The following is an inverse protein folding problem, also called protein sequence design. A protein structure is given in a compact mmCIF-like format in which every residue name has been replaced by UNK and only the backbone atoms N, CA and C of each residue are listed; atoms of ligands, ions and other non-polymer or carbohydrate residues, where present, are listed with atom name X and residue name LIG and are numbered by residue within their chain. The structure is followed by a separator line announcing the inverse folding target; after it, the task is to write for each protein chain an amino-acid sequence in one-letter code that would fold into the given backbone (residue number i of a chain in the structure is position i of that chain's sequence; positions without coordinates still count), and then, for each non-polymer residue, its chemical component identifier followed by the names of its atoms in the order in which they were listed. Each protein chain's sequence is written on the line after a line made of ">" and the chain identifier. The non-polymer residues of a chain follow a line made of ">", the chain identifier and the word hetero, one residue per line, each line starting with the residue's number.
data_IF_986548022652
#
_entry.id   IF_986548022652
#
_cell.length_a   1.000
_cell.length_b   1.000
_cell.length_c   1.000
_cell.angle_alpha   90.00
_cell.angle_beta   90.00
_cell.angle_gamma   90.00
#
_symmetry.space_group_name_H-M   'P 1'
#
loop_
_entity.id
_entity.type
_entity.pdbx_description
1 polymer ?
#
# COMPACT_ATOMS: atom_id res chain seq x y z
N UNK A 1 1.95 6.57 27.46
CA UNK A 1 3.11 6.14 26.28
C UNK A 1 3.21 5.09 25.19
N UNK A 2 2.40 4.64 24.87
CA UNK A 2 2.98 3.22 24.39
C UNK A 2 3.71 3.82 23.22
N UNK A 3 5.05 3.62 22.79
CA UNK A 3 5.51 3.89 22.11
C UNK A 3 5.32 2.16 20.96
N UNK A 4 4.61 2.49 20.03
CA UNK A 4 4.38 0.96 19.01
C UNK A 4 5.74 1.30 18.44
N UNK A 5 6.43 0.85 19.04
CA UNK A 5 8.09 0.12 18.63
C UNK A 5 8.32 -0.71 17.56
N UNK A 6 7.58 -0.63 16.23
CA UNK A 6 7.27 -1.31 15.21
C UNK A 6 7.27 -0.56 14.10
N UNK A 7 7.05 0.82 13.90
CA UNK A 7 6.92 1.72 12.69
C UNK A 7 7.73 2.71 12.87
N UNK A 8 8.70 2.66 12.08
CA UNK A 8 9.90 3.95 12.16
C UNK A 8 9.03 4.86 10.84
N UNK A 9 8.78 5.89 11.14
CA UNK A 9 8.49 7.04 10.11
C UNK A 9 9.95 7.88 9.44
N UNK A 10 10.01 8.15 8.47
CA UNK A 10 10.77 8.96 7.83
C UNK A 10 10.51 9.85 7.28
N UNK A 11 10.90 10.81 7.98
CA UNK A 11 10.13 12.32 7.29
C UNK A 11 11.12 12.69 6.22
N UNK A 12 12.05 12.09 6.14
CA UNK A 12 13.21 12.41 5.13
C UNK A 12 12.68 11.97 3.60
N UNK A 13 12.17 10.85 3.34
CA UNK A 13 11.72 9.76 2.25
C UNK A 13 9.89 9.75 2.26
N UNK A 14 9.37 10.18 3.20
CA UNK A 14 8.01 10.06 3.10
C UNK A 14 7.35 8.89 3.28
N UNK A 15 8.49 7.97 3.83
CA UNK A 15 8.55 6.34 3.80
C UNK A 15 7.67 5.62 5.11
N UNK A 16 7.15 4.72 5.82
CA UNK A 16 6.76 4.24 6.75
C UNK A 16 7.54 2.74 6.68
N UNK A 17 8.16 2.79 7.95
CA UNK A 17 8.71 1.16 8.07
C UNK A 17 7.96 0.20 9.09
N UNK A 18 7.71 -0.70 8.66
CA UNK A 18 6.52 -1.30 9.12
C UNK A 18 7.62 -3.30 9.84
N UNK A 19 7.95 -3.48 11.00
CA UNK A 19 8.20 -4.76 10.81
C UNK A 19 7.11 -6.22 11.05
N UNK A 20 7.14 -7.05 10.21
CA UNK A 20 6.05 -7.87 10.52
C UNK A 20 6.63 -8.81 11.78
N UNK A 21 5.99 -10.22 11.74
CA UNK A 21 5.83 -10.83 12.91
C UNK A 21 7.45 -11.67 13.20
N UNK A 22 8.42 -11.34 11.91
CA UNK A 22 9.77 -12.33 11.97
C UNK A 22 10.77 -10.94 11.94
N UNK A 23 10.39 -10.13 12.18
CA UNK A 23 11.00 -8.97 12.32
C UNK A 23 11.69 -8.63 10.70
N UNK A 24 11.30 -8.93 9.93
CA UNK A 24 11.72 -8.39 8.57
C UNK A 24 10.88 -6.74 8.22
N UNK A 25 11.79 -6.05 7.75
CA UNK A 25 11.11 -4.68 7.66
C UNK A 25 10.35 -4.66 6.06
N UNK A 26 9.03 -3.59 6.29
CA UNK A 26 8.54 -3.63 5.01
C UNK A 26 8.41 -2.13 5.18
N UNK A 27 8.99 -1.25 4.25
CA UNK A 27 9.22 0.09 3.84
C UNK A 27 7.82 0.43 3.04
N UNK A 28 7.03 1.25 3.29
CA UNK A 28 5.61 1.62 2.99
C UNK A 28 5.85 3.32 2.30
N UNK A 29 5.61 3.22 1.27
CA UNK A 29 5.66 4.66 0.57
C UNK A 29 4.21 4.88 0.44
N UNK A 30 3.60 5.98 0.89
CA UNK A 30 2.36 6.57 0.54
C UNK A 30 2.19 7.44 -0.57
N UNK A 31 0.93 7.06 -1.58
CA UNK A 31 0.78 8.45 -2.31
C UNK A 31 -0.41 9.03 -2.42
N UNK A 32 -0.12 10.10 -2.76
CA UNK A 32 -1.30 11.47 -2.70
C UNK A 32 -1.63 11.17 -4.53
N UNK A 33 -2.96 11.14 -4.47
CA UNK A 33 -3.85 10.83 -5.67
C UNK A 33 -3.03 10.78 -7.41
N UNK A 34 -2.15 9.56 -6.96
CA UNK A 34 -1.45 8.70 -7.92
C UNK A 34 -2.71 7.79 -8.82
N UNK A 35 -2.41 7.76 -10.20
CA UNK A 35 -3.50 7.30 -11.14
C UNK A 35 -2.47 6.62 -11.92
N UNK A 36 -2.67 5.06 -11.80
CA UNK A 36 -1.94 3.91 -12.44
C UNK A 36 -2.71 3.21 -13.35
N UNK A 37 -2.68 3.11 -15.03
CA UNK A 37 -3.81 2.54 -15.89
C UNK A 37 -2.67 1.36 -16.14
N UNK A 38 -3.93 0.25 -16.13
CA UNK A 38 -3.69 -1.13 -16.05
C UNK A 38 -4.07 -1.42 -17.20
N UNK A 39 -3.44 -2.28 -18.13
CA UNK A 39 -4.03 -2.97 -19.07
C UNK A 39 -4.20 -4.01 -18.62
N UNK A 40 -5.74 -5.00 -18.84
CA UNK A 40 -6.05 -6.06 -18.04
C UNK A 40 -5.80 -7.01 -19.60
N UNK A 41 -6.15 -8.43 -19.18
CA UNK A 41 -5.88 -9.54 -20.60
C UNK A 41 -6.74 -8.93 -21.80
N UNK A 42 -7.86 -8.55 -21.90
CA UNK A 42 -8.88 -8.32 -22.40
C UNK A 42 -8.29 -7.12 -23.33
N UNK A 43 -7.29 -6.34 -22.80
CA UNK A 43 -6.29 -5.24 -23.65
C UNK A 43 -7.32 -3.65 -22.75
N UNK A 44 -8.03 -4.24 -21.73
CA UNK A 44 -8.98 -3.04 -21.29
C UNK A 44 -8.21 -2.77 -20.72
N UNK A 45 -7.87 -0.98 -20.51
CA UNK A 45 -7.51 -0.07 -19.71
C UNK A 45 -8.15 0.29 -18.83
N UNK A 46 -7.88 -0.16 -17.85
CA UNK A 46 -8.48 0.61 -16.08
C UNK A 46 -7.74 1.21 -15.51
N UNK A 47 -7.92 2.46 -15.16
CA UNK A 47 -7.03 3.64 -14.25
C UNK A 47 -7.86 3.16 -12.69
N UNK A 48 -6.74 2.69 -12.01
CA UNK A 48 -6.49 2.73 -10.73
C UNK A 48 -5.43 3.48 -9.78
N UNK A 49 -5.96 3.49 -8.53
CA UNK A 49 -5.49 4.48 -7.43
C UNK A 49 -3.87 3.95 -6.83
N UNK A 50 -3.30 4.16 -7.30
CA UNK A 50 -2.18 3.74 -6.20
C UNK A 50 -1.88 4.88 -5.11
N UNK A 51 -2.45 3.81 -3.59
CA UNK A 51 -2.56 4.43 -2.47
C UNK A 51 -1.26 4.18 -1.48
N UNK A 52 -0.72 3.07 -1.70
CA UNK A 52 0.70 2.75 -1.37
C UNK A 52 1.32 1.94 -1.85
N UNK A 53 2.65 2.02 -2.26
CA UNK A 53 3.10 0.80 -2.23
C UNK A 53 4.16 0.44 -0.58
N UNK A 54 4.67 -1.00 -1.00
CA UNK A 54 5.75 -1.70 -0.03
C UNK A 54 6.55 -2.17 -0.22
N UNK A 55 7.64 -2.04 -0.19
CA UNK A 55 8.82 -2.75 -0.41
C UNK A 55 9.11 -3.95 0.66
N UNK A 56 9.24 -5.14 0.77
CA UNK A 56 9.06 -6.28 1.56
C UNK A 56 10.58 -7.45 1.21
N UNK A 57 11.27 -8.04 1.58
CA UNK A 57 12.21 -8.53 0.93
C UNK A 57 13.00 -8.76 -0.36
N UNK A 58 13.32 -7.23 -0.91
CA UNK A 58 13.71 -6.75 -2.06
C UNK A 58 12.17 -7.32 -3.19
N UNK A 59 11.26 -7.05 -2.88
CA UNK A 59 9.93 -7.53 -3.77
C UNK A 59 9.35 -5.82 -3.37
N UNK A 60 8.30 -5.39 -4.42
CA UNK A 60 7.99 -4.01 -4.52
C UNK A 60 6.46 -4.55 -5.00
N UNK A 61 5.61 -4.27 -3.84
CA UNK A 61 4.04 -4.20 -4.01
C UNK A 61 3.52 -3.35 -3.76
N UNK A 62 2.74 -3.01 -4.73
CA UNK A 62 1.61 -1.76 -4.90
C UNK A 62 0.01 -2.35 -4.50
N UNK A 63 -0.55 -1.08 -3.44
CA UNK A 63 -1.85 -0.99 -3.25
C UNK A 63 -2.52 0.01 -3.77
N UNK A 64 -3.66 -1.06 -4.66
CA UNK A 64 -3.99 -0.45 -6.03
C UNK A 64 -5.72 -0.60 -5.54
N UNK A 65 -6.35 1.01 -5.44
CA UNK A 65 -7.77 0.71 -5.78
C UNK A 65 -8.39 0.93 -6.97
N UNK A 66 -9.41 0.52 -7.59
CA UNK A 66 -10.00 0.42 -8.72
C UNK A 66 -10.81 1.78 -8.83
N UNK A 67 -10.91 2.35 -9.37
CA UNK A 67 -11.44 4.08 -9.67
C UNK A 67 -13.20 3.82 -10.26
N UNK A 68 -13.55 4.25 -8.67
CA UNK A 68 -15.10 3.82 -8.89
C UNK A 68 -15.92 5.03 -10.67
N UNK A 69 -16.70 3.92 -11.25
CA UNK A 69 -16.84 4.68 -12.08
C UNK A 69 -18.61 5.46 -11.85
N UNK A 70 -18.35 5.21 -10.71
CA UNK A 70 -19.64 6.32 -10.00
C UNK A 70 -19.32 6.57 -8.68
N UNK A 71 -20.22 7.70 -8.37
CA UNK A 71 -19.88 8.49 -6.81
C UNK A 71 -20.71 7.45 -5.35
N UNK A 72 -21.51 6.58 -6.35
CA UNK A 72 -21.93 4.87 -5.57
C UNK A 72 -21.21 3.60 -5.49
N UNK A 73 -20.02 3.71 -6.64
CA UNK A 73 -19.58 2.12 -6.64
C UNK A 73 -18.04 2.57 -6.10
N UNK A 74 -18.13 3.14 -4.76
CA UNK A 74 -16.23 2.77 -3.90
C UNK A 74 -16.50 1.97 -3.33
N UNK A 75 -14.96 1.31 -4.09
CA UNK A 75 -15.08 -0.20 -3.64
C UNK A 75 -13.86 0.57 -2.36
N UNK A 76 -14.24 -0.60 -1.34
CA UNK A 76 -13.36 -0.62 0.08
C UNK A 76 -12.27 -1.19 -0.09
N UNK A 77 -12.27 -2.12 -1.44
CA UNK A 77 -11.71 -3.74 -1.40
C UNK A 77 -10.05 -2.91 -2.26
N UNK A 78 -9.34 -2.59 -1.59
CA UNK A 78 -7.71 -2.87 -2.09
C UNK A 78 -7.07 -4.05 -2.90
N UNK A 79 -6.99 -3.87 -4.12
CA UNK A 79 -6.25 -5.05 -4.54
C UNK A 79 -4.51 -5.08 -4.63
N UNK A 80 -3.95 -5.96 -4.43
CA UNK A 80 -2.37 -5.78 -4.22
C UNK A 80 -1.47 -6.76 -5.49
N UNK A 81 -0.81 -5.64 -6.25
CA UNK A 81 -0.42 -6.58 -7.40
C UNK A 81 1.57 -6.21 -6.75
N UNK A 82 2.63 -7.24 -7.26
CA UNK A 82 3.59 -7.06 -7.25
C UNK A 82 4.28 -6.06 -8.75
N UNK A 83 5.16 -5.08 -8.14
CA UNK A 83 5.74 -4.41 -9.31
C UNK A 83 7.13 -4.91 -9.61
N UNK A 84 7.97 -4.71 -11.09
CA UNK A 84 8.61 -5.40 -11.51
C UNK A 84 9.36 -4.11 -12.53
N UNK A 85 10.46 -3.73 -12.09
CA UNK A 85 11.08 -2.75 -13.10
C UNK A 85 11.79 -3.97 -14.32
N UNK A 86 11.36 -3.85 -15.63
CA UNK A 86 11.82 -4.31 -16.48
C UNK A 86 12.41 -3.21 -17.64
N UNK A 87 13.32 -2.79 -17.67
CA UNK A 87 14.09 -1.51 -18.00
C UNK A 87 13.76 -0.64 -17.58
N UNK A 88 12.73 0.44 -18.80
CA UNK A 88 12.14 1.82 -18.55
C UNK A 88 10.70 1.30 -17.94
N UNK A 89 10.30 0.33 -18.27
CA UNK A 89 8.64 -0.04 -18.14
C UNK A 89 8.46 -0.84 -16.29
N UNK A 90 7.37 -0.44 -15.78
CA UNK A 90 7.18 -0.65 -14.57
C UNK A 90 5.73 -1.73 -14.73
N UNK A 91 6.14 -3.60 -14.92
CA UNK A 91 4.70 -4.14 -14.59
C UNK A 91 4.45 -5.06 -13.70
N UNK A 92 3.24 -4.69 -13.51
CA UNK A 92 2.47 -5.19 -12.68
C UNK A 92 2.25 -7.06 -12.88
N UNK A 93 2.26 -7.65 -11.76
CA UNK A 93 2.22 -9.27 -11.68
C UNK A 93 1.02 -9.40 -10.17
N UNK A 94 0.00 -10.58 -10.51
CA UNK A 94 -0.20 -11.09 -9.35
C UNK A 94 0.38 -11.78 -8.65
N UNK A 95 0.30 -11.91 -7.35
CA UNK A 95 0.92 -12.59 -6.33
C UNK A 95 0.22 -13.64 -6.16
N UNK A 96 1.05 -15.45 -6.65
CA UNK A 96 0.72 -16.34 -7.16
C UNK A 96 0.51 -16.97 -5.55
N UNK A 97 1.11 -16.95 -4.90
CA UNK A 97 0.78 -17.46 -3.66
C UNK A 97 0.26 -16.82 -2.79
N UNK A 98 -1.28 -17.87 -2.21
CA UNK A 98 -2.27 -17.62 -1.22
C UNK A 98 -1.02 -16.64 0.02
N UNK A 99 -0.82 -17.78 0.42
CA UNK A 99 0.41 -17.17 2.12
C UNK A 99 0.97 -15.98 1.76
N UNK A 100 1.48 -15.57 0.55
CA UNK A 100 2.02 -14.08 0.08
C UNK A 100 1.35 -13.13 -0.11
N UNK A 101 0.19 -13.47 -0.19
CA UNK A 101 -1.17 -12.19 -0.14
C UNK A 101 -1.79 -12.05 0.94
N UNK A 102 -1.79 -12.66 1.35
CA UNK A 102 -2.37 -12.80 2.81
C UNK A 102 -1.84 -11.83 3.58
N UNK A 103 -0.12 -12.10 4.21
CA UNK A 103 0.77 -11.46 4.75
C UNK A 103 1.02 -10.34 4.56
N UNK A 104 1.23 -9.85 2.64
CA UNK A 104 1.20 -8.62 2.39
C UNK A 104 0.04 -8.00 2.80
N UNK A 105 -1.27 -8.52 2.28
CA UNK A 105 -2.37 -8.15 2.81
C UNK A 105 -2.47 -7.12 4.38
N UNK A 106 -2.03 -8.05 4.66
CA UNK A 106 -1.90 -7.45 6.16
C UNK A 106 -0.96 -6.54 6.88
N UNK A 107 0.04 -6.98 5.73
CA UNK A 107 0.62 -5.14 6.43
C UNK A 107 0.71 -4.13 5.43
N UNK A 108 -0.08 -4.75 4.43
CA UNK A 108 -0.82 -3.12 3.79
C UNK A 108 -1.64 -2.61 5.16
N UNK A 109 -2.38 -3.29 5.65
CA UNK A 109 -3.80 -3.20 6.41
C UNK A 109 -3.00 -2.45 7.86
N UNK A 110 -1.91 -3.11 8.21
CA UNK A 110 -0.98 -2.52 9.31
C UNK A 110 -0.47 -1.00 8.80
N UNK A 111 -0.02 -0.89 8.01
CA UNK A 111 0.28 0.27 7.07
C UNK A 111 -0.50 1.45 6.68
N UNK A 112 -1.62 1.00 6.43
CA UNK A 112 -2.99 2.14 6.28
C UNK A 112 -3.09 2.34 8.05
N UNK A 113 -3.57 1.48 8.72
CA UNK A 113 -3.88 1.70 10.29
C UNK A 113 -3.17 2.93 10.95
N UNK A 114 -1.78 2.12 10.67
CA UNK A 114 -0.70 3.15 11.50
C UNK A 114 -0.65 4.38 10.47
N UNK A 115 -0.90 5.07 9.62
CA UNK A 115 -1.13 6.32 9.09
C UNK A 115 -2.26 6.72 9.65
N UNK A 116 -3.46 6.14 9.56
CA UNK A 116 -4.72 6.64 10.22
C UNK A 116 -4.59 6.81 11.57
N UNK A 117 -4.24 6.25 12.44
CA UNK A 117 -4.29 5.95 14.00
C UNK A 117 -3.11 7.53 13.53
N UNK A 118 -2.22 8.13 13.22
CA UNK A 118 -1.72 9.06 13.37
C UNK A 118 -2.12 10.51 13.06
N UNK A 119 -3.21 10.43 12.02
CA UNK A 119 -4.26 11.22 11.82
C UNK A 119 -5.30 11.44 12.37
N UNK A 120 -5.86 10.39 13.19
CA UNK A 120 -6.63 10.63 13.88
C UNK A 120 -6.12 10.72 15.40
N UNK A 121 -5.61 10.90 15.74
CA UNK A 121 -4.50 11.34 17.07
C UNK A 121 -4.64 12.72 17.22
N UNK A 122 -4.83 13.65 16.56
CA UNK A 122 -5.24 14.74 16.25
C UNK A 122 -6.67 15.84 16.91
N UNK A 123 -7.27 14.93 17.92
CA UNK A 123 -8.57 15.50 18.29
C UNK A 123 -8.56 14.68 19.82
N UNK A 124 -7.63 14.63 20.35
CA UNK A 124 -7.77 14.96 21.83
C UNK A 124 -6.94 16.25 22.42
N UNK A 125 -6.85 16.99 22.05
CA UNK A 125 -5.79 18.78 22.84
C UNK A 125 -6.39 19.77 22.10
N UNK A 126 -7.59 19.88 22.44
CA UNK A 126 -8.64 21.02 22.64
C UNK A 126 -9.01 21.00 23.93
N UNK A 127 -8.61 21.61 25.14
CA UNK A 127 -8.84 21.75 26.39
C UNK A 127 -10.02 21.99 27.14
#
# INVERSE_FOLDING_TARGET
>A
MAENENAIFDENEGTVTIKDKTGKPAVFHFFEETYIPLDDEDGVTTEFECIASMEYDGVVYYALLPKPENEDDVSDEFVVLKGEEDGDELLFSSIDSEEENERIGELFLKGLFSLQEMEDGEDDILQ
#
